data_IF_909488720645
#
_entry.id   IF_909488720645
#
_cell.length_a   1.000
_cell.length_b   1.000
_cell.length_c   1.000
_cell.angle_alpha   90.00
_cell.angle_beta   90.00
_cell.angle_gamma   90.00
#
_symmetry.space_group_name_H-M   'P 1'
#
loop_
_entity.id
_entity.type
_entity.pdbx_description
1 polymer ?
#
# COMPACT_ATOMS: atom_id res chain seq x y z
N UNK A 1 38.39 -49.70 6.24
CA UNK A 1 37.63 -50.58 5.98
C UNK A 1 36.22 -50.86 5.64
N UNK A 2 36.40 -50.91 4.36
CA UNK A 2 36.53 -52.19 3.35
C UNK A 2 35.02 -52.74 4.16
N UNK A 3 34.24 -53.64 3.04
CA UNK A 3 33.45 -53.29 1.64
C UNK A 3 32.21 -53.49 1.59
N UNK A 4 31.62 -53.59 0.61
CA UNK A 4 30.02 -53.35 0.50
C UNK A 4 29.79 -54.36 0.19
N UNK A 5 28.38 -55.21 0.32
CA UNK A 5 27.71 -56.31 -0.49
C UNK A 5 27.17 -56.46 -1.63
N UNK A 6 27.26 -56.63 -2.60
CA UNK A 6 26.53 -56.85 -4.34
C UNK A 6 25.47 -57.95 -4.51
N UNK A 7 24.63 -57.65 -4.56
CA UNK A 7 23.75 -58.58 -6.45
C UNK A 7 23.81 -59.48 -6.34
N UNK A 8 23.00 -60.46 -6.59
CA UNK A 8 22.35 -61.17 -7.52
C UNK A 8 21.31 -62.50 -7.20
N UNK A 9 20.26 -62.26 -8.13
CA UNK A 9 20.30 -63.96 -8.85
C UNK A 9 18.67 -64.30 -8.87
N UNK A 10 17.63 -64.17 -9.00
CA UNK A 10 16.72 -65.29 -9.58
C UNK A 10 16.79 -66.49 -10.51
N UNK A 11 16.20 -67.16 -10.79
CA UNK A 11 15.02 -67.39 -11.12
C UNK A 11 14.10 -68.76 -10.52
N UNK A 12 13.21 -68.34 -11.24
CA UNK A 12 11.82 -70.03 -11.50
C UNK A 12 11.16 -70.45 -10.89
N UNK A 13 9.55 -70.49 -11.57
CA UNK A 13 8.98 -71.28 -12.21
C UNK A 13 8.29 -72.77 -10.70
N UNK A 14 7.05 -72.81 -10.70
CA UNK A 14 6.16 -73.78 -10.65
C UNK A 14 4.66 -73.38 -10.38
N UNK A 15 4.00 -73.16 -10.88
CA UNK A 15 2.92 -74.23 -11.23
C UNK A 15 2.16 -74.47 -10.09
N UNK A 16 0.62 -74.71 -10.85
CA UNK A 16 -0.33 -75.01 -10.22
C UNK A 16 -1.17 -75.26 -9.11
N UNK A 17 -2.15 -74.73 -9.06
CA UNK A 17 -3.53 -75.55 -8.19
C UNK A 17 -4.69 -74.73 -7.25
N UNK A 18 -5.58 -74.01 -7.61
CA UNK A 18 -6.99 -74.17 -6.96
C UNK A 18 -7.05 -73.97 -5.89
N UNK A 19 -7.43 -72.76 -5.43
CA UNK A 19 -9.52 -73.27 -5.35
C UNK A 19 -10.25 -71.78 -5.22
N UNK A 20 -11.24 -72.21 -5.42
CA UNK A 20 -12.67 -70.91 -5.60
C UNK A 20 -12.75 -70.80 -4.47
N UNK A 21 -13.13 -69.89 -3.90
CA UNK A 21 -14.40 -69.38 -2.71
C UNK A 21 -15.58 -68.89 -3.58
N UNK A 22 -16.78 -69.28 -3.67
CA UNK A 22 -17.97 -69.28 -4.54
C UNK A 22 -18.86 -68.37 -4.23
N UNK A 23 -18.99 -67.97 -5.65
CA UNK A 23 -19.38 -66.46 -5.85
C UNK A 23 -21.11 -66.58 -4.98
N UNK A 24 -21.29 -65.93 -3.81
CA UNK A 24 -23.10 -65.89 -3.38
C UNK A 24 -22.81 -64.10 -2.59
N UNK A 25 -22.87 -63.08 -3.41
CA UNK A 25 -23.02 -62.09 -2.90
C UNK A 25 -23.91 -60.92 -4.09
N UNK A 26 -25.13 -61.32 -3.41
CA UNK A 26 -26.64 -60.87 -4.51
C UNK A 26 -26.19 -58.98 -3.89
N UNK A 27 -25.90 -58.63 -5.12
CA UNK A 27 -25.90 -57.46 -5.45
C UNK A 27 -27.32 -56.65 -5.87
N UNK A 28 -28.62 -56.43 -4.97
CA UNK A 28 -29.31 -55.31 -5.56
C UNK A 28 -28.89 -54.13 -5.54
N UNK A 29 -29.73 -53.16 -6.66
CA UNK A 29 -30.01 -51.68 -6.02
C UNK A 29 -28.93 -50.70 -7.09
N UNK A 30 -29.69 -51.00 -8.17
CA UNK A 30 -29.61 -49.99 -9.75
C UNK A 30 -29.95 -48.42 -8.95
N UNK A 31 -29.23 -48.00 -7.84
CA UNK A 31 -29.61 -46.43 -7.72
C UNK A 31 -28.00 -45.62 -6.84
N UNK A 32 -27.12 -46.03 -7.69
CA UNK A 32 -25.67 -45.23 -6.73
C UNK A 32 -24.91 -44.53 -8.40
N UNK A 33 -25.58 -44.35 -9.37
CA UNK A 33 -25.23 -43.89 -10.65
C UNK A 33 -25.12 -42.32 -10.73
N UNK A 34 -26.14 -41.90 -9.83
CA UNK A 34 -26.88 -40.48 -10.31
C UNK A 34 -25.74 -39.23 -8.64
N UNK A 35 -25.31 -39.75 -7.71
CA UNK A 35 -24.60 -39.32 -6.95
C UNK A 35 -22.99 -39.03 -7.11
N UNK A 36 -22.51 -40.09 -7.76
CA UNK A 36 -21.13 -39.97 -8.28
C UNK A 36 -20.52 -38.78 -9.36
N UNK A 37 -21.29 -38.43 -10.35
CA UNK A 37 -20.91 -37.69 -10.76
C UNK A 37 -21.28 -36.31 -10.08
N UNK A 38 -22.00 -36.05 -9.33
CA UNK A 38 -21.77 -34.25 -8.56
C UNK A 38 -20.49 -34.31 -8.32
N UNK A 39 -19.97 -35.27 -7.31
CA UNK A 39 -18.68 -35.31 -6.83
C UNK A 39 -17.29 -34.95 -7.62
N UNK A 40 -17.27 -35.51 -8.61
CA UNK A 40 -16.39 -35.11 -9.63
C UNK A 40 -16.24 -34.07 -10.90
N UNK A 41 -17.77 -32.82 -10.41
CA UNK A 41 -17.44 -31.81 -10.92
C UNK A 41 -16.92 -30.33 -10.10
N UNK A 42 -16.72 -30.77 -8.86
CA UNK A 42 -15.93 -30.09 -7.58
C UNK A 42 -14.87 -30.13 -7.71
N UNK A 43 -14.15 -30.69 -8.26
CA UNK A 43 -12.56 -31.50 -8.64
C UNK A 43 -11.78 -30.75 -9.71
N UNK A 44 -12.59 -29.99 -10.62
CA UNK A 44 -12.34 -29.18 -12.08
C UNK A 44 -11.99 -27.89 -11.86
N UNK A 45 -12.01 -26.95 -10.11
CA UNK A 45 -12.01 -25.66 -10.36
C UNK A 45 -11.11 -25.03 -9.66
N UNK A 46 -9.67 -26.14 -9.21
CA UNK A 46 -8.55 -25.35 -9.12
C UNK A 46 -7.61 -24.79 -9.77
N UNK A 47 -7.60 -23.59 -10.03
CA UNK A 47 -5.89 -22.80 -10.65
C UNK A 47 -6.92 -22.28 -11.61
N UNK A 48 -7.35 -20.77 -11.41
CA UNK A 48 -6.84 -19.83 -12.33
C UNK A 48 -6.31 -19.18 -11.29
N UNK A 49 -4.85 -19.70 -11.39
CA UNK A 49 -4.15 -18.18 -10.67
C UNK A 49 -4.33 -17.21 -11.06
N UNK A 50 -4.97 -16.09 -11.01
CA UNK A 50 -5.29 -14.59 -11.41
C UNK A 50 -3.53 -13.84 -11.28
N UNK A 51 -2.84 -13.99 -12.39
CA UNK A 51 -1.64 -12.95 -12.54
C UNK A 51 -2.55 -11.94 -12.14
N UNK A 52 -2.42 -11.67 -11.02
CA UNK A 52 -2.86 -10.03 -10.56
C UNK A 52 -2.13 -8.81 -11.04
N UNK A 53 -2.22 -8.63 -12.68
CA UNK A 53 -1.71 -7.21 -13.02
C UNK A 53 -1.17 -6.67 -11.25
N UNK A 54 -0.05 -6.38 -11.08
CA UNK A 54 0.39 -5.59 -10.02
C UNK A 54 -0.60 -4.43 -9.87
N UNK A 55 -1.46 -4.00 -9.04
CA UNK A 55 -2.29 -2.74 -9.22
C UNK A 55 -1.53 -1.54 -9.36
N UNK A 56 -2.21 -0.59 -10.50
CA UNK A 56 -1.76 0.17 -10.28
C UNK A 56 -2.40 1.39 -9.87
N UNK A 57 -2.27 0.88 -8.01
CA UNK A 57 -2.96 1.81 -7.48
C UNK A 57 -2.68 3.31 -7.71
N UNK A 58 -3.51 3.91 -8.46
CA UNK A 58 -3.79 4.99 -8.43
C UNK A 58 -3.97 5.36 -6.95
N UNK A 59 -4.31 5.42 -5.92
CA UNK A 59 -4.26 5.45 -4.73
C UNK A 59 -3.02 5.84 -3.66
N UNK A 60 -3.42 6.46 -2.98
CA UNK A 60 -1.81 6.66 -1.92
C UNK A 60 -1.63 5.27 -1.23
N UNK A 61 -0.22 4.93 -0.65
CA UNK A 61 0.18 3.44 -0.19
C UNK A 61 0.56 4.09 1.06
N UNK A 62 0.20 3.38 2.20
CA UNK A 62 0.71 3.45 3.71
C UNK A 62 1.81 2.12 3.28
N UNK A 63 3.34 3.10 3.83
CA UNK A 63 4.34 1.59 4.19
C UNK A 63 4.91 1.39 5.66
N UNK A 64 5.05 0.42 6.05
CA UNK A 64 4.90 0.11 7.44
C UNK A 64 6.17 -0.25 7.50
N UNK A 65 7.05 -0.16 8.48
CA UNK A 65 8.37 -0.37 9.28
C UNK A 65 8.61 -1.90 9.22
N UNK A 66 8.01 -2.69 9.00
CA UNK A 66 8.18 -4.08 8.53
C UNK A 66 8.23 -4.48 6.88
N UNK A 67 8.30 -3.43 6.01
CA UNK A 67 8.29 -3.40 5.33
C UNK A 67 6.69 -3.60 4.31
N UNK A 68 5.53 -4.17 5.13
CA UNK A 68 4.44 -4.35 4.21
C UNK A 68 3.67 -2.70 4.09
N UNK A 69 2.74 -3.24 3.12
CA UNK A 69 2.52 -2.13 2.26
C UNK A 69 0.67 -2.10 2.83
N UNK A 70 0.15 -1.24 2.60
CA UNK A 70 -1.55 -1.38 2.91
C UNK A 70 -1.89 0.14 1.59
N UNK A 71 -2.40 -0.04 0.64
CA UNK A 71 -3.28 0.62 -0.54
C UNK A 71 -4.83 1.32 0.28
N UNK A 72 -4.29 2.81 0.42
CA UNK A 72 -5.77 3.38 1.02
C UNK A 72 -5.62 5.06 0.68
N UNK A 73 -6.50 5.38 1.76
CA UNK A 73 -6.48 6.99 2.44
C UNK A 73 -6.12 7.54 3.18
N UNK A 74 -5.49 8.65 3.52
CA UNK A 74 -5.62 9.13 5.15
C UNK A 74 -6.71 9.48 5.33
N UNK A 75 -7.14 9.44 6.99
CA UNK A 75 -8.13 9.94 7.51
C UNK A 75 -7.54 10.67 8.92
N UNK A 76 -8.77 11.94 8.88
CA UNK A 76 -8.38 12.71 9.92
C UNK A 76 -8.85 12.01 11.34
N UNK A 77 -7.09 12.32 12.54
CA UNK A 77 -7.02 12.05 13.39
C UNK A 77 -7.45 13.01 14.45
N UNK A 78 -8.32 13.26 15.32
CA UNK A 78 -8.23 13.89 16.51
C UNK A 78 -7.19 14.10 17.42
N UNK A 79 -6.59 12.73 17.84
CA UNK A 79 -6.09 12.38 18.94
C UNK A 79 -4.15 12.68 18.37
N UNK A 80 -4.00 12.57 17.07
CA UNK A 80 -2.62 13.07 16.90
C UNK A 80 -1.53 11.96 16.77
N UNK A 81 -1.99 11.35 17.96
CA UNK A 81 -0.71 10.15 18.37
C UNK A 81 -0.49 8.75 17.03
N UNK A 82 -1.62 8.54 16.25
CA UNK A 82 -1.57 7.75 14.93
C UNK A 82 -1.57 8.28 13.46
N UNK A 83 -1.44 7.27 12.54
CA UNK A 83 -2.09 7.67 11.37
C UNK A 83 -3.34 6.93 10.96
N UNK A 84 -4.21 7.36 11.05
CA UNK A 84 -5.97 6.82 10.64
C UNK A 84 -5.60 6.35 8.93
N UNK A 85 -5.81 5.25 8.77
CA UNK A 85 -5.62 4.61 7.31
C UNK A 85 -7.24 3.96 6.95
N UNK A 86 -7.55 4.44 6.34
CA UNK A 86 -8.99 3.75 5.48
C UNK A 86 -8.40 2.85 4.32
N UNK A 87 -8.54 1.14 4.40
CA UNK A 87 -8.13 0.75 3.02
C UNK A 87 -9.46 0.20 2.09
N UNK A 88 -9.30 0.53 1.27
CA UNK A 88 -10.72 -0.67 0.43
C UNK A 88 -11.07 -1.74 0.83
N UNK A 89 -10.37 -2.37 1.57
CA UNK A 89 -9.90 -4.01 1.34
C UNK A 89 -11.44 -4.30 2.85
N UNK A 90 -11.35 -2.66 3.47
CA UNK A 90 -11.80 -3.08 5.12
C UNK A 90 -12.89 -2.43 5.24
N UNK A 91 -13.57 -2.33 6.27
CA UNK A 91 -15.21 -1.37 6.53
C UNK A 91 -15.07 -0.24 7.28
N UNK A 92 -13.66 -0.20 8.02
CA UNK A 92 -13.10 0.46 9.18
C UNK A 92 -12.06 1.10 8.89
N UNK A 93 -11.52 2.26 9.67
CA UNK A 93 -10.10 2.60 9.21
C UNK A 93 -9.39 1.85 10.47
N UNK A 94 -7.99 1.90 10.17
CA UNK A 94 -7.15 1.31 10.95
C UNK A 94 -6.55 2.52 11.91
N UNK A 95 -5.76 2.73 12.88
CA UNK A 95 -5.05 3.15 13.35
C UNK A 95 -3.36 2.79 13.68
N UNK A 96 -2.58 3.48 12.96
CA UNK A 96 -0.95 3.12 12.95
C UNK A 96 -0.34 4.08 13.81
N UNK A 97 0.10 3.60 15.00
CA UNK A 97 1.30 4.11 15.89
C UNK A 97 2.09 4.90 14.96
N UNK A 98 2.62 5.70 14.79
CA UNK A 98 3.84 6.37 14.17
C UNK A 98 5.01 5.64 14.16
N UNK A 99 5.53 5.07 14.81
CA UNK A 99 6.57 4.35 14.90
C UNK A 99 6.64 3.36 14.04
N UNK A 100 5.42 2.65 13.46
CA UNK A 100 5.28 1.62 12.62
C UNK A 100 4.96 1.77 11.25
N UNK A 101 5.08 3.63 11.22
CA UNK A 101 4.89 4.06 10.32
C UNK A 101 6.22 4.19 9.18
N UNK A 102 6.52 3.57 8.12
CA UNK A 102 7.77 4.04 7.26
C UNK A 102 7.95 5.52 6.27
N UNK A 103 6.66 5.36 5.97
CA UNK A 103 6.21 6.45 4.69
C UNK A 103 5.06 6.25 4.22
N UNK A 104 3.87 7.15 3.92
CA UNK A 104 2.79 7.32 3.06
C UNK A 104 3.24 8.20 1.94
N UNK A 105 3.10 7.68 0.52
CA UNK A 105 3.16 7.59 -0.89
C UNK A 105 2.31 8.17 -1.20
N UNK A 106 1.82 9.10 -2.21
CA UNK A 106 0.77 9.61 -2.48
C UNK A 106 1.30 9.86 -4.18
N UNK A 107 0.62 8.94 -5.02
CA UNK A 107 0.66 9.22 -6.34
C UNK A 107 1.19 10.51 -6.90
N UNK A 108 1.96 10.85 -7.59
CA UNK A 108 2.66 12.21 -8.24
C UNK A 108 1.60 12.52 -9.50
N UNK A 109 0.79 13.92 -9.36
CA UNK A 109 -0.27 13.87 -10.35
C UNK A 109 0.33 14.09 -12.14
N UNK A 110 0.00 13.95 -12.94
CA UNK A 110 0.16 13.70 -14.20
C UNK A 110 1.54 15.22 -14.30
N UNK A 111 0.60 16.61 -13.93
CA UNK A 111 1.37 17.81 -14.04
C UNK A 111 1.03 18.07 -12.54
N UNK A 112 2.07 18.95 -11.59
CA UNK A 112 2.40 19.54 -10.69
C UNK A 112 1.63 20.94 -11.46
N UNK A 113 0.02 21.26 -10.75
CA UNK A 113 -1.07 22.60 -10.01
C UNK A 113 -0.06 23.02 -10.12
N UNK A 114 0.48 24.49 -10.19
CA UNK A 114 0.75 25.42 -9.78
C UNK A 114 0.00 25.68 -8.02
N UNK A 115 0.29 25.87 -6.76
CA UNK A 115 0.10 25.74 -5.68
C UNK A 115 -1.19 27.16 -6.08
N UNK A 116 -2.45 27.06 -6.18
CA UNK A 116 -3.17 28.13 -5.95
C UNK A 116 -3.98 28.22 -5.02
N UNK A 117 -2.80 27.56 -3.89
CA UNK A 117 -2.82 28.18 -2.18
C UNK A 117 -2.75 29.80 -2.49
N UNK A 118 -3.82 29.67 -0.99
CA UNK A 118 -3.81 31.20 -0.79
C UNK A 118 -2.30 31.96 0.19
N UNK A 119 -2.17 30.56 0.91
CA UNK A 119 -0.76 30.51 1.89
C UNK A 119 0.50 29.21 1.68
N UNK A 120 1.55 29.89 1.84
CA UNK A 120 2.78 29.17 1.85
C UNK A 120 2.79 29.49 3.81
N UNK A 121 2.99 28.33 3.86
CA UNK A 121 3.91 27.83 5.67
C UNK A 121 5.23 26.95 5.65
N UNK A 122 5.82 27.75 6.12
CA UNK A 122 7.51 27.05 6.08
C UNK A 122 7.99 26.64 7.52
N UNK A 123 7.41 25.49 7.66
CA UNK A 123 7.82 24.83 8.96
C UNK A 123 9.03 24.62 9.54
N UNK A 124 9.16 24.17 10.74
CA UNK A 124 10.50 23.93 10.85
C UNK A 124 11.52 22.59 9.90
N UNK A 125 12.62 22.52 10.11
CA UNK A 125 13.29 21.87 9.27
C UNK A 125 13.02 21.87 7.61
N UNK A 126 12.47 23.06 7.34
CA UNK A 126 12.35 23.57 5.60
C UNK A 126 11.15 22.74 5.15
N UNK A 127 10.31 22.34 5.63
CA UNK A 127 8.99 22.12 5.50
C UNK A 127 8.66 22.77 4.76
N UNK A 128 7.58 23.32 3.53
CA UNK A 128 6.78 23.53 2.81
C UNK A 128 5.09 23.08 3.04
N UNK A 129 4.64 23.73 3.19
CA UNK A 129 2.97 23.78 3.12
C UNK A 129 2.25 24.58 2.12
N UNK A 130 1.52 24.38 1.58
CA UNK A 130 0.42 25.41 0.69
C UNK A 130 -0.85 25.02 0.98
N UNK A 131 -1.62 25.73 1.11
CA UNK A 131 -3.42 25.74 1.14
C UNK A 131 -3.54 26.98 2.08
N UNK A 132 -5.07 26.93 2.39
CA UNK A 132 -5.66 27.82 2.96
C UNK A 132 -5.57 27.78 4.47
N UNK A 133 -5.51 28.98 4.86
CA UNK A 133 -5.77 29.29 6.70
C UNK A 133 -7.58 28.86 6.81
N UNK A 134 -7.42 28.03 7.68
CA UNK A 134 -8.94 27.60 8.13
C UNK A 134 -9.15 28.82 9.07
N UNK A 135 -8.20 28.60 10.74
CA UNK A 135 -8.58 28.93 11.85
C UNK A 135 -7.06 29.11 12.30
N UNK A 136 -7.16 30.12 13.42
CA UNK A 136 -6.16 30.47 14.51
C UNK A 136 -6.18 30.72 15.69
N UNK A 137 -5.93 29.93 16.41
CA UNK A 137 -6.05 30.03 17.72
C UNK A 137 -4.53 30.12 18.85
N UNK A 138 -5.17 30.09 20.01
CA UNK A 138 -3.48 30.57 21.03
C UNK A 138 -2.83 28.88 20.52
N UNK A 139 -2.06 29.02 20.09
CA UNK A 139 -0.89 27.49 19.73
C UNK A 139 -1.33 26.60 18.18
N UNK A 140 -2.40 26.91 18.03
CA UNK A 140 -2.97 26.03 16.78
C UNK A 140 -2.95 26.67 15.90
N UNK A 141 -2.75 25.81 14.19
CA UNK A 141 -3.38 26.55 12.96
C UNK A 141 -4.08 25.52 12.26
N UNK A 142 -5.29 25.67 11.71
CA UNK A 142 -5.99 24.92 10.72
C UNK A 142 -5.41 25.05 9.54
N UNK A 143 -4.72 24.04 8.46
CA UNK A 143 -4.74 24.30 7.30
C UNK A 143 -5.23 23.45 6.01
N UNK A 144 -6.13 23.99 5.36
CA UNK A 144 -6.83 23.13 4.13
C UNK A 144 -5.48 22.86 3.15
N UNK A 145 -5.04 21.92 3.27
CA UNK A 145 -3.70 21.61 1.95
C UNK A 145 -4.64 20.52 1.01
N UNK A 146 -4.53 21.17 -0.26
CA UNK A 146 -5.12 20.54 -1.51
C UNK A 146 -5.53 19.28 -1.72
N UNK A 147 -4.27 18.42 -1.17
CA UNK A 147 -3.90 16.70 -1.25
C UNK A 147 -3.92 15.94 0.30
N UNK A 148 -3.83 16.77 1.14
CA UNK A 148 -3.62 16.24 2.70
C UNK A 148 -4.99 16.16 3.39
N UNK A 149 -5.58 17.32 3.00
CA UNK A 149 -6.99 17.43 3.58
C UNK A 149 -6.86 18.55 4.91
N UNK A 150 -7.50 18.77 5.92
CA UNK A 150 -7.13 19.86 7.18
C UNK A 150 -6.37 18.93 7.53
N UNK A 151 -5.17 19.87 7.96
CA UNK A 151 -4.11 19.51 9.03
C UNK A 151 -4.10 20.55 10.01
N UNK A 152 -3.63 20.12 11.07
CA UNK A 152 -3.54 20.89 12.69
C UNK A 152 -2.11 21.31 12.34
N UNK A 153 -1.90 22.37 12.60
CA UNK A 153 -0.10 22.64 13.10
C UNK A 153 0.09 23.90 14.19
N UNK A 154 0.90 22.98 15.41
CA UNK A 154 1.27 24.06 15.95
C UNK A 154 1.90 25.22 15.71
N UNK A 155 1.71 26.26 16.47
CA UNK A 155 2.39 27.37 15.93
C UNK A 155 3.49 27.83 16.18
N UNK A 156 3.88 26.99 17.41
CA UNK A 156 5.49 26.97 17.09
C UNK A 156 6.28 26.54 16.27
N UNK A 157 5.72 25.56 15.82
CA UNK A 157 6.21 24.64 14.54
C UNK A 157 6.05 25.42 12.61
N UNK A 158 5.61 26.44 12.66
CA UNK A 158 5.75 27.27 12.03
C UNK A 158 6.98 28.87 11.98
N UNK A 159 7.63 28.21 11.05
CA UNK A 159 8.76 29.43 11.18
C UNK A 159 8.02 30.77 10.85
N UNK A 160 7.51 30.43 9.58
CA UNK A 160 7.06 32.11 8.74
C UNK A 160 5.80 31.17 7.82
N UNK A 161 4.64 31.88 7.75
CA UNK A 161 3.72 32.00 6.19
C UNK A 161 3.68 33.32 5.73
N UNK A 162 2.93 33.21 4.46
CA UNK A 162 3.09 34.20 3.46
C UNK A 162 2.38 34.08 2.24
N UNK A 163 1.53 35.23 1.43
CA UNK A 163 0.47 34.86 0.62
C UNK A 163 1.16 34.37 -0.64
N UNK A 164 0.81 33.13 -1.25
CA UNK A 164 1.31 32.51 -2.32
C UNK A 164 0.48 33.50 -3.81
N UNK A 165 0.00 34.36 -3.68
CA UNK A 165 -0.60 34.80 -5.28
C UNK A 165 0.38 36.34 -5.47
N UNK A 166 1.13 36.94 -4.58
CA UNK A 166 2.36 37.87 -5.26
C UNK A 166 3.85 37.78 -5.53
N UNK A 167 3.13 36.53 -7.22
CA UNK A 167 4.45 36.56 -7.69
C UNK A 167 4.98 37.49 -8.55
N UNK A 168 5.21 38.94 -7.81
CA UNK A 168 5.62 40.32 -8.47
C UNK A 168 7.12 40.40 -7.80
N UNK A 169 7.50 40.36 -6.69
CA UNK A 169 8.77 40.14 -6.11
C UNK A 169 9.18 39.05 -5.65
N UNK A 170 10.25 38.42 -6.61
CA UNK A 170 10.96 36.99 -6.49
C UNK A 170 11.84 37.72 -5.20
N UNK A 171 11.38 37.51 -4.05
CA UNK A 171 11.95 37.37 -3.08
C UNK A 171 13.41 36.41 -2.80
N UNK A 172 14.51 36.42 -3.92
CA UNK A 172 15.24 35.02 -3.39
C UNK A 172 16.13 34.94 -1.93
N UNK A 173 15.40 33.95 -1.53
CA UNK A 173 15.60 33.44 -0.02
C UNK A 173 16.49 32.73 0.25
N UNK A 174 18.23 32.48 0.20
CA UNK A 174 19.17 32.05 0.12
C UNK A 174 20.11 32.15 1.26
N UNK A 175 20.72 30.92 1.27
CA UNK A 175 21.59 31.09 2.86
C UNK A 175 22.51 32.32 1.92
N UNK A 176 23.21 32.79 1.16
CA UNK A 176 23.99 33.55 0.24
C UNK A 176 23.22 34.75 -0.19
N UNK A 177 23.39 35.85 0.31
CA UNK A 177 22.73 37.14 -0.15
C UNK A 177 23.22 37.47 -1.82
N UNK A 178 22.80 38.59 -1.65
CA UNK A 178 22.86 39.17 -3.36
C UNK A 178 24.57 39.03 -4.02
N UNK A 179 25.15 38.26 -3.56
CA UNK A 179 26.42 38.01 -3.48
C UNK A 179 26.51 37.56 -5.38
N UNK A 180 27.25 38.56 -6.23
CA UNK A 180 27.13 37.13 -7.35
C UNK A 180 26.31 37.77 -8.23
N UNK A 181 25.08 38.84 -7.75
CA UNK A 181 24.17 39.50 -8.78
C UNK A 181 24.38 40.19 -9.66
N UNK A 182 24.27 40.16 -10.88
CA UNK A 182 23.96 41.54 -11.67
C UNK A 182 22.34 42.15 -12.28
N UNK A 183 22.55 43.58 -11.72
CA UNK A 183 21.47 44.41 -12.13
C UNK A 183 20.77 44.44 -13.55
N UNK A 184 20.63 43.85 -14.24
CA UNK A 184 20.26 44.31 -15.59
C UNK A 184 19.69 46.09 -15.75
N UNK A 185 20.25 46.22 -16.50
CA UNK A 185 19.27 47.77 -16.91
C UNK A 185 18.13 47.21 -17.45
N UNK A 186 17.46 48.50 -17.25
CA UNK A 186 15.99 48.66 -17.13
C UNK A 186 16.11 49.08 -19.08
N UNK A 187 15.25 47.94 -19.91
CA UNK A 187 14.80 48.76 -21.19
C UNK A 187 14.25 49.81 -21.23
N UNK A 188 14.93 50.88 -21.58
CA UNK A 188 13.56 52.03 -22.08
C UNK A 188 13.54 51.72 -23.80
#
# INVERSE_FOLDING_TARGET
>A
MQFPQRNRRTPCADRMMRRRPDLNGRYPGRFGAALFVLFVICLLQSSAASAADAPTSSGAVLHLANDGFVAGELRENPAGSAIRWQSPAFAAPFEFPLGSVSAVHFPAPAKLPRPDAEWCFELEQGVVLFGSLVSWNSGELVVDAARIGRIHVRESSVHRFYRSRDSGDVVFLGPSGLAGWEISPARG
#
